data_IF_017464537066
#
_entry.id   IF_017464537066
#
_cell.length_a   1.000
_cell.length_b   1.000
_cell.length_c   1.000
_cell.angle_alpha   90.00
_cell.angle_beta   90.00
_cell.angle_gamma   90.00
#
_symmetry.space_group_name_H-M   'P 1'
#
loop_
_entity.id
_entity.type
_entity.pdbx_description
1 polymer ?
#
# COMPACT_ATOMS: atom_id res chain seq x y z
N UNK A 1 2.83 -8.82 -24.54
CA UNK A 1 3.46 -7.78 -24.83
C UNK A 1 3.96 -8.54 -25.93
N UNK A 2 3.49 -7.52 -27.62
CA UNK A 2 4.13 -8.13 -28.88
C UNK A 2 5.12 -7.62 -29.01
N UNK A 3 6.53 -7.94 -28.44
CA UNK A 3 7.51 -7.09 -29.17
C UNK A 3 8.34 -8.18 -29.76
N UNK A 4 7.71 -9.33 -30.36
CA UNK A 4 8.65 -10.16 -31.12
C UNK A 4 8.38 -10.24 -32.64
N UNK A 5 7.31 -9.40 -32.99
CA UNK A 5 7.08 -8.77 -34.08
C UNK A 5 7.71 -7.99 -35.26
N UNK A 6 9.27 -8.21 -35.46
CA UNK A 6 10.00 -6.89 -36.48
C UNK A 6 9.47 -5.38 -36.40
N UNK A 7 9.85 -4.87 -35.14
CA UNK A 7 10.11 -3.76 -34.62
C UNK A 7 11.25 -3.28 -35.09
N UNK A 8 11.18 -2.29 -36.00
CA UNK A 8 12.44 -1.84 -36.66
C UNK A 8 13.05 -0.89 -35.51
N UNK A 9 14.54 -1.17 -35.27
CA UNK A 9 15.64 -0.51 -33.86
C UNK A 9 14.95 0.68 -33.59
N UNK A 10 14.71 1.68 -34.24
CA UNK A 10 14.64 2.74 -34.30
C UNK A 10 12.69 2.99 -33.38
N UNK A 11 12.08 1.95 -33.61
CA UNK A 11 10.73 2.40 -33.20
C UNK A 11 11.04 1.44 -31.78
N UNK A 12 11.15 0.27 -32.17
CA UNK A 12 11.81 -0.30 -30.43
C UNK A 12 12.36 0.56 -29.03
N UNK A 13 13.53 1.29 -30.09
CA UNK A 13 14.30 2.73 -28.85
C UNK A 13 13.68 3.40 -28.72
N UNK A 14 12.36 3.94 -29.19
CA UNK A 14 11.46 4.96 -28.89
C UNK A 14 10.33 4.45 -27.72
N UNK A 15 9.76 3.33 -27.95
CA UNK A 15 8.71 2.53 -26.92
C UNK A 15 9.63 2.35 -25.93
N UNK A 16 10.73 2.06 -26.10
CA UNK A 16 11.58 1.95 -24.56
C UNK A 16 11.98 3.32 -23.77
N UNK A 17 12.07 4.00 -24.86
CA UNK A 17 12.20 5.59 -23.81
C UNK A 17 11.05 6.55 -23.81
N UNK A 18 9.63 5.59 -24.19
CA UNK A 18 8.52 6.06 -23.45
C UNK A 18 8.55 5.52 -22.31
N UNK A 19 8.69 4.15 -22.47
CA UNK A 19 8.20 3.00 -20.84
C UNK A 19 8.88 3.67 -20.03
N UNK A 20 10.19 4.07 -19.86
CA UNK A 20 11.59 4.70 -19.32
C UNK A 20 11.01 5.83 -18.07
N UNK A 21 10.88 6.78 -18.96
CA UNK A 21 10.00 8.17 -18.94
C UNK A 21 8.48 8.02 -18.37
N UNK A 22 7.51 6.85 -18.74
CA UNK A 22 6.26 7.11 -17.46
C UNK A 22 6.66 6.03 -16.76
N UNK A 23 7.29 5.39 -16.73
CA UNK A 23 8.21 4.46 -14.83
C UNK A 23 8.48 5.64 -14.44
N UNK A 24 9.35 6.51 -15.04
CA UNK A 24 10.03 7.55 -13.62
C UNK A 24 8.70 7.98 -13.22
N UNK A 25 7.76 8.76 -14.08
CA UNK A 25 6.76 10.04 -13.51
C UNK A 25 6.08 8.97 -12.93
N UNK A 26 6.00 7.99 -12.27
CA UNK A 26 5.20 6.92 -11.78
C UNK A 26 5.59 6.99 -10.66
N UNK A 27 7.07 7.01 -10.47
CA UNK A 27 8.01 6.94 -9.42
C UNK A 27 7.68 8.22 -8.62
N UNK A 28 8.17 9.45 -9.46
CA UNK A 28 7.93 10.59 -8.70
C UNK A 28 6.67 11.19 -8.25
N UNK A 29 5.53 10.47 -8.81
CA UNK A 29 4.48 10.70 -8.63
C UNK A 29 4.12 9.98 -6.97
N UNK A 30 4.60 8.93 -7.25
CA UNK A 30 4.54 8.62 -5.42
C UNK A 30 5.59 8.87 -4.52
N UNK A 31 6.37 9.16 -4.98
CA UNK A 31 7.20 10.26 -4.25
C UNK A 31 6.58 10.96 -3.50
N UNK A 32 6.29 11.89 -4.29
CA UNK A 32 5.01 13.26 -4.31
C UNK A 32 3.98 13.14 -2.74
N UNK A 33 3.53 11.83 -3.24
CA UNK A 33 2.17 11.13 -2.16
C UNK A 33 2.75 10.43 -1.42
N UNK A 34 3.86 10.29 -0.96
CA UNK A 34 4.73 9.85 0.19
C UNK A 34 4.44 10.92 0.79
N UNK A 35 5.19 11.89 0.30
CA UNK A 35 5.68 13.13 1.28
C UNK A 35 4.33 14.04 1.72
N UNK A 36 3.11 13.94 0.87
CA UNK A 36 2.37 14.88 1.22
C UNK A 36 1.30 14.26 2.21
N UNK A 37 1.02 12.78 2.32
CA UNK A 37 0.47 11.89 3.13
C UNK A 37 1.06 11.06 4.29
N UNK A 38 2.24 11.00 4.54
CA UNK A 38 3.15 10.47 4.77
C UNK A 38 2.49 10.67 6.41
N UNK A 39 2.49 12.05 7.01
CA UNK A 39 2.12 12.08 8.10
C UNK A 39 0.71 11.76 8.25
N UNK A 40 -0.08 12.02 7.51
CA UNK A 40 -1.77 12.17 7.86
C UNK A 40 -1.64 10.45 7.74
N UNK A 41 -1.35 9.43 7.08
CA UNK A 41 -1.26 8.03 6.91
C UNK A 41 -1.04 7.55 8.42
N UNK A 42 0.00 7.89 9.26
CA UNK A 42 0.55 8.31 10.63
C UNK A 42 -0.67 8.53 11.68
N UNK A 43 -1.29 9.34 11.37
CA UNK A 43 -2.08 10.03 11.89
C UNK A 43 -3.10 9.14 12.15
N UNK A 44 -3.32 8.71 10.72
CA UNK A 44 -5.06 7.72 10.45
C UNK A 44 -4.30 6.51 11.33
N UNK A 45 -3.29 5.78 11.65
CA UNK A 45 -3.18 4.39 12.31
C UNK A 45 -3.10 4.76 13.71
N UNK A 46 -2.50 6.19 14.19
CA UNK A 46 -2.96 6.45 15.66
C UNK A 46 -4.91 6.85 15.84
N UNK A 47 -5.05 7.40 15.05
CA UNK A 47 -6.91 7.36 15.17
C UNK A 47 -7.49 6.62 15.07
N UNK A 48 -7.26 5.47 14.42
CA UNK A 48 -8.01 4.37 14.07
C UNK A 48 -7.55 3.60 15.42
N UNK A 49 -6.28 3.48 15.91
CA UNK A 49 -6.00 2.67 17.14
C UNK A 49 -6.43 2.81 18.08
N UNK A 50 -6.98 4.16 18.39
CA UNK A 50 -7.59 4.84 19.63
C UNK A 50 -9.12 5.01 19.66
N UNK A 51 -9.66 5.63 18.25
CA UNK A 51 -11.28 5.12 17.91
C UNK A 51 -11.79 4.06 17.74
N UNK A 52 -11.02 3.08 17.12
CA UNK A 52 -11.81 1.71 17.27
C UNK A 52 -11.83 1.07 18.50
N UNK A 53 -10.78 1.01 19.28
CA UNK A 53 -10.72 0.55 20.84
C UNK A 53 -11.66 1.21 21.52
N UNK A 54 -12.09 2.58 21.42
CA UNK A 54 -13.24 3.32 21.82
C UNK A 54 -14.55 3.23 21.38
N UNK A 55 -14.55 2.94 20.00
CA UNK A 55 -16.15 2.55 19.25
C UNK A 55 -16.49 1.03 19.78
N UNK A 56 -15.83 -0.04 19.59
CA UNK A 56 -15.88 -1.50 19.92
C UNK A 56 -16.23 -1.40 21.93
N UNK A 57 -15.67 -0.61 22.90
CA UNK A 57 -16.10 -0.13 24.30
C UNK A 57 -17.46 0.19 24.15
N UNK A 58 -17.52 1.46 23.26
CA UNK A 58 -19.47 1.97 23.13
C UNK A 58 -20.39 0.81 22.68
N UNK A 59 -20.24 -0.11 22.00
CA UNK A 59 -20.68 -0.86 21.27
C UNK A 59 -20.97 -2.15 22.50
N UNK A 60 -20.04 -1.83 23.59
CA UNK A 60 -20.40 -3.47 24.56
C UNK A 60 -20.72 -2.81 25.28
N UNK A 61 -21.19 -1.72 26.34
CA UNK A 61 -20.84 -0.50 27.61
C UNK A 61 -21.62 0.18 27.79
N UNK A 62 -22.15 1.12 26.06
CA UNK A 62 -22.89 2.28 26.05
C UNK A 62 -23.94 1.69 25.89
N UNK A 63 -25.00 2.39 26.05
CA UNK A 63 -26.25 2.64 25.63
C UNK A 63 -27.15 1.79 25.20
N UNK A 64 -27.47 1.01 24.49
CA UNK A 64 -28.44 0.25 23.18
C UNK A 64 -28.88 1.53 22.47
N UNK A 65 -29.50 2.46 22.66
CA UNK A 65 -30.21 3.54 21.82
C UNK A 65 -29.16 3.68 20.78
N UNK A 66 -27.71 3.91 20.79
CA UNK A 66 -26.76 4.31 20.13
C UNK A 66 -26.00 3.46 19.77
N UNK A 67 -26.08 2.60 19.52
CA UNK A 67 -25.43 1.13 19.46
C UNK A 67 -25.37 0.59 17.70
N UNK A 68 -26.17 1.27 17.23
CA UNK A 68 -26.22 1.04 15.90
C UNK A 68 -25.44 1.91 15.25
N UNK A 69 -25.33 3.65 15.84
CA UNK A 69 -24.51 4.64 15.25
C UNK A 69 -23.11 3.68 15.46
N UNK A 70 -22.71 4.04 16.80
CA UNK A 70 -21.28 3.40 16.96
C UNK A 70 -20.72 2.46 16.34
N UNK A 71 -21.87 1.11 16.16
CA UNK A 71 -21.40 -0.11 15.57
C UNK A 71 -21.08 0.53 13.96
N UNK A 72 -22.44 1.16 13.28
CA UNK A 72 -21.83 1.73 11.64
C UNK A 72 -20.27 2.53 11.87
N UNK A 73 -19.83 2.93 12.44
CA UNK A 73 -19.05 4.18 12.74
C UNK A 73 -17.99 3.70 12.78
N UNK A 74 -17.66 2.18 13.54
CA UNK A 74 -16.49 1.40 13.81
C UNK A 74 -16.46 0.31 12.67
N UNK A 75 -17.52 0.01 11.99
CA UNK A 75 -17.19 -0.72 10.41
C UNK A 75 -16.94 0.13 9.50
N UNK A 76 -17.06 1.54 9.25
CA UNK A 76 -16.90 2.52 8.42
C UNK A 76 -15.25 2.73 8.57
N UNK A 77 -14.81 3.13 9.94
CA UNK A 77 -13.13 3.51 10.41
C UNK A 77 -12.36 2.61 9.95
N UNK A 78 -12.87 1.08 10.51
CA UNK A 78 -11.97 -0.03 9.96
C UNK A 78 -11.93 -0.49 8.85
N UNK A 79 -13.05 -0.54 8.02
CA UNK A 79 -13.28 0.18 6.53
C UNK A 79 -12.55 0.45 5.86
N UNK A 80 -12.09 2.12 6.66
CA UNK A 80 -11.07 2.86 6.11
C UNK A 80 -10.09 1.89 5.74
N UNK A 81 -9.77 1.97 7.13
CA UNK A 81 -8.66 1.40 7.39
C UNK A 81 -7.92 0.16 6.21
N UNK A 82 -8.96 -0.39 6.24
CA UNK A 82 -8.29 -1.41 5.40
C UNK A 82 -8.45 -1.58 4.20
N UNK A 83 -9.04 -0.47 3.66
CA UNK A 83 -9.32 -0.13 2.18
C UNK A 83 -8.10 0.46 2.08
N UNK A 84 -7.48 1.46 2.36
CA UNK A 84 -6.20 2.61 2.54
C UNK A 84 -4.91 1.28 2.49
N UNK A 85 -4.89 0.24 3.77
CA UNK A 85 -4.00 -0.71 3.65
C UNK A 85 -4.04 -1.84 2.34
N UNK A 86 -5.43 -2.44 1.75
CA UNK A 86 -5.14 -3.01 0.32
C UNK A 86 -5.16 -2.20 -0.84
N UNK A 87 -4.97 -0.79 -1.02
CA UNK A 87 -4.46 0.02 -1.72
C UNK A 87 -3.01 0.22 -1.76
N UNK A 88 -2.40 0.68 -0.56
CA UNK A 88 -0.90 0.56 -0.81
C UNK A 88 -0.02 -1.07 -0.80
N UNK A 89 -1.01 -2.20 -0.55
CA UNK A 89 -0.26 -3.14 -0.15
C UNK A 89 -0.26 -3.23 -2.45
N UNK A 90 -1.15 -3.05 -2.95
CA UNK A 90 -1.41 -2.94 -4.39
C UNK A 90 -0.47 -2.53 -5.16
N UNK A 91 -0.14 -1.45 -4.63
CA UNK A 91 1.06 -0.49 -5.60
C UNK A 91 2.66 -1.46 -5.77
N UNK A 92 2.51 -1.77 -3.62
CA UNK A 92 3.51 -2.39 -3.46
C UNK A 92 3.78 -3.92 -4.61
N UNK A 93 2.65 -4.48 -4.63
CA UNK A 93 2.79 -5.95 -5.46
C UNK A 93 2.91 -5.53 -6.98
N UNK A 94 2.35 -4.58 -7.64
CA UNK A 94 2.64 -4.48 -8.90
C UNK A 94 3.80 -4.02 -8.82
N UNK A 95 4.87 -3.13 -7.89
CA UNK A 95 5.96 -2.58 -8.32
C UNK A 95 7.14 -3.99 -7.96
N UNK A 96 6.90 -4.37 -7.67
CA UNK A 96 7.07 -5.85 -6.97
C UNK A 96 7.85 -6.37 -8.29
N UNK A 97 6.66 -6.87 -9.06
CA UNK A 97 6.61 -7.66 -10.28
C UNK A 97 7.20 -6.93 -11.54
N UNK A 98 7.50 -5.86 -11.25
CA UNK A 98 8.49 -4.98 -12.69
C UNK A 98 9.16 -5.45 -13.10
N UNK A 99 9.97 -5.29 -12.23
CA UNK A 99 11.61 -5.96 -12.27
C UNK A 99 11.32 -7.32 -13.60
N UNK A 100 10.71 -8.41 -12.73
CA UNK A 100 10.42 -9.82 -13.59
C UNK A 100 10.28 -9.39 -14.81
N UNK A 101 8.82 -8.45 -15.19
CA UNK A 101 8.41 -7.94 -16.01
C UNK A 101 9.29 -7.73 -17.67
N UNK A 102 10.25 -6.47 -16.96
CA UNK A 102 11.25 -5.61 -17.40
C UNK A 102 12.58 -7.07 -18.09
N UNK A 103 12.86 -8.00 -17.25
CA UNK A 103 13.62 -9.00 -17.22
C UNK A 103 13.15 -9.94 -18.65
N UNK A 104 12.23 -9.99 -18.20
CA UNK A 104 11.47 -11.14 -19.97
C UNK A 104 11.44 -10.70 -20.97
N UNK A 105 11.64 -9.31 -21.18
CA UNK A 105 11.64 -9.00 -22.70
C UNK A 105 12.71 -9.55 -23.50
N UNK A 106 12.36 -10.19 -24.95
CA UNK A 106 13.91 -10.91 -25.26
C UNK A 106 14.64 -9.99 -26.27
N UNK A 107 15.60 -9.50 -24.93
CA UNK A 107 16.52 -8.34 -24.79
C UNK A 107 18.30 -9.27 -26.09
N UNK A 108 17.89 -10.38 -25.74
CA UNK A 108 19.07 -10.88 -26.98
C UNK A 108 19.24 -10.80 -28.66
N UNK A 109 17.61 -10.62 -28.65
CA UNK A 109 17.55 -9.99 -30.17
C UNK A 109 17.74 -8.54 -30.31
N UNK A 110 17.79 -7.51 -29.27
CA UNK A 110 17.76 -7.11 -29.59
C UNK A 110 19.52 -5.76 -29.94
N UNK A 111 19.08 -4.74 -30.56
CA UNK A 111 20.87 -3.91 -30.59
C UNK A 111 21.00 -3.23 -29.53
N UNK A 112 22.18 -3.46 -29.56
CA UNK A 112 23.24 -2.72 -28.08
C UNK A 112 22.57 -1.67 -27.74
N UNK A 113 22.15 -0.54 -28.46
CA UNK A 113 21.93 0.83 -27.82
C UNK A 113 20.30 0.57 -27.06
N UNK A 114 19.44 -0.38 -27.62
CA UNK A 114 18.04 -0.63 -26.90
C UNK A 114 18.50 -1.50 -25.70
N UNK A 115 19.62 -2.56 -25.80
CA UNK A 115 19.44 -3.35 -24.15
C UNK A 115 20.41 -2.42 -23.44
N UNK A 116 21.20 -1.34 -23.66
CA UNK A 116 21.63 -0.34 -22.75
C UNK A 116 20.34 0.16 -21.90
N UNK A 117 19.52 0.69 -22.82
CA UNK A 117 18.27 1.11 -22.07
C UNK A 117 17.28 0.11 -21.61
N UNK A 118 17.17 -0.75 -21.86
CA UNK A 118 16.79 -1.52 -21.29
C UNK A 118 17.42 -1.71 -19.83
N UNK A 119 18.52 -1.90 -19.82
CA UNK A 119 19.39 -2.42 -18.46
C UNK A 119 19.09 -1.03 -17.55
N UNK A 120 19.22 0.26 -18.31
CA UNK A 120 18.36 0.82 -17.34
C UNK A 120 17.26 1.34 -16.98
N UNK A 121 16.11 0.60 -17.66
CA UNK A 121 14.88 0.56 -17.08
C UNK A 121 14.56 -0.90 -15.75
N UNK A 122 15.46 -1.63 -16.38
CA UNK A 122 15.62 -2.58 -14.95
C UNK A 122 15.55 -2.41 -13.78
N UNK A 123 17.27 -1.28 -13.91
CA UNK A 123 17.82 -0.48 -12.55
C UNK A 123 16.59 0.52 -11.65
N UNK A 124 16.07 0.53 -12.46
CA UNK A 124 14.75 1.42 -12.25
C UNK A 124 13.63 0.79 -11.67
N UNK A 125 13.65 -0.21 -12.33
CA UNK A 125 12.21 -1.11 -11.89
C UNK A 125 12.63 -2.32 -10.65
N UNK A 126 13.70 -2.34 -10.04
CA UNK A 126 14.26 -3.21 -9.25
C UNK A 126 13.58 -2.34 -7.40
N UNK A 127 13.76 -0.87 -7.56
CA UNK A 127 13.23 -0.48 -6.14
C UNK A 127 11.86 -0.86 -5.88
N UNK A 128 11.40 -1.41 -5.00
CA UNK A 128 9.72 -1.58 -4.56
C UNK A 128 9.32 -0.62 -3.75
N UNK A 129 8.10 0.14 -4.88
CA UNK A 129 6.97 1.52 -4.10
C UNK A 129 6.68 0.90 -3.03
N UNK A 130 7.52 1.44 -1.47
CA UNK A 130 7.28 1.07 -0.60
C UNK A 130 6.71 2.30 0.14
N UNK A 131 5.25 2.33 0.48
CA UNK A 131 4.89 3.77 1.16
C UNK A 131 5.44 3.62 2.72
N UNK A 132 6.39 4.69 2.96
CA UNK A 132 6.86 5.24 4.07
C UNK A 132 6.70 6.35 4.53
N UNK A 133 5.75 6.02 5.85
CA UNK A 133 4.93 7.21 6.72
C UNK A 133 5.61 7.72 7.37
N UNK A 134 5.43 8.85 8.66
CA UNK A 134 5.92 9.58 9.45
C UNK A 134 6.74 8.69 10.51
N UNK A 135 7.64 8.47 10.64
CA UNK A 135 8.51 7.54 11.72
C UNK A 135 9.45 6.58 11.09
N UNK A 136 9.36 6.39 9.94
CA UNK A 136 10.14 5.36 9.19
C UNK A 136 9.08 4.13 9.11
N UNK A 137 7.71 4.55 9.33
CA UNK A 137 6.77 3.32 9.13
C UNK A 137 6.19 2.72 8.07
N UNK A 138 7.04 1.53 7.53
CA UNK A 138 6.15 0.86 6.15
C UNK A 138 4.86 0.86 6.23
N UNK A 139 3.88 1.72 5.77
CA UNK A 139 2.48 1.65 5.43
C UNK A 139 2.06 0.74 5.01
N UNK A 140 1.06 0.00 5.02
CA UNK A 140 -0.23 -1.46 4.30
C UNK A 140 -0.40 -2.28 5.26
N UNK A 141 -0.42 -3.59 5.17
CA UNK A 141 -1.01 -5.01 6.02
C UNK A 141 -0.70 -4.85 7.44
N UNK A 142 0.68 -4.54 7.69
CA UNK A 142 1.54 -5.28 8.70
C UNK A 142 0.99 -4.21 9.77
N UNK A 143 0.89 -3.21 9.83
CA UNK A 143 0.10 -2.05 11.09
C UNK A 143 -0.65 -2.32 10.82
N UNK A 144 -2.08 -2.66 9.73
CA UNK A 144 -2.92 -2.64 10.13
C UNK A 144 -3.60 -3.68 10.58
N UNK A 145 -2.93 -4.75 10.27
CA UNK A 145 -3.49 -6.03 11.75
C UNK A 145 -3.29 -6.01 12.90
N UNK A 146 -2.00 -5.19 13.04
CA UNK A 146 -1.41 -4.67 14.25
C UNK A 146 -2.31 -4.15 15.12
N UNK A 147 -3.16 -3.19 14.66
CA UNK A 147 -4.00 -2.37 15.28
C UNK A 147 -4.95 -3.24 15.55
N UNK A 148 -5.99 -3.61 13.83
CA UNK A 148 -6.93 -4.95 15.01
C UNK A 148 -6.60 -5.39 15.52
N UNK A 149 -5.58 -6.35 15.73
CA UNK A 149 -4.95 -7.34 16.59
C UNK A 149 -5.16 -6.56 18.16
N UNK A 150 -4.49 -5.80 18.00
CA UNK A 150 -4.43 -4.96 19.81
C UNK A 150 -6.18 -3.81 20.03
N UNK A 151 -6.92 -3.43 18.99
CA UNK A 151 -7.91 -3.48 19.32
C UNK A 151 -8.82 -4.00 20.11
N UNK A 152 -8.98 -5.68 19.44
CA UNK A 152 -9.63 -7.00 19.94
C UNK A 152 -8.71 -7.58 21.23
N UNK A 153 -7.57 -7.11 21.16
CA UNK A 153 -6.72 -7.23 22.69
C UNK A 153 -7.68 -6.84 23.69
N UNK A 154 -7.66 -5.49 23.11
CA UNK A 154 -8.02 -4.75 24.31
C UNK A 154 -9.59 -4.66 24.77
N UNK A 155 -10.32 -5.19 23.67
CA UNK A 155 -11.72 -5.62 23.84
C UNK A 155 -11.66 -6.66 24.89
N UNK A 156 -11.22 -8.06 24.58
CA UNK A 156 -11.25 -9.16 25.11
C UNK A 156 -10.60 -9.07 26.64
N UNK A 157 -9.95 -7.92 26.74
CA UNK A 157 -8.64 -7.76 28.17
C UNK A 157 -10.20 -7.00 29.04
N UNK A 158 -11.06 -6.24 28.49
CA UNK A 158 -12.23 -5.20 29.25
C UNK A 158 -13.15 -6.38 29.53
N UNK A 159 -13.43 -6.91 28.59
CA UNK A 159 -14.59 -8.05 29.05
C UNK A 159 -14.32 -9.22 30.06
N UNK A 160 -13.14 -9.41 29.78
CA UNK A 160 -12.83 -10.70 31.22
C UNK A 160 -12.44 -9.43 32.50
N UNK A 161 -11.71 -8.73 32.65
CA UNK A 161 -12.04 -7.98 33.52
C UNK A 161 -12.57 -7.96 33.84
N UNK A 162 -14.20 -7.13 33.43
CA UNK A 162 -15.59 -6.99 33.85
C UNK A 162 -16.68 -8.05 34.62
N UNK A 163 -16.27 -9.25 33.70
CA UNK A 163 -16.80 -10.62 34.46
C UNK A 163 -16.32 -11.44 35.69
N UNK A 164 -14.75 -10.46 35.91
CA UNK A 164 -14.48 -11.14 36.94
C UNK A 164 -14.80 -10.41 38.43
N UNK A 165 -15.86 -9.27 38.29
CA UNK A 165 -16.53 -8.50 39.35
C UNK A 165 -17.73 -8.32 39.87
N UNK A 166 -18.41 -10.10 38.60
CA UNK A 166 -19.96 -10.37 39.36
C UNK A 166 -19.38 -11.42 39.87
#
# INVERSE_FOLDING_TARGET
MELSGSLNNHEAEKKLTNLIKYHSFIIEVFEDVQDAFGYNVTANYCHNLVSDSLLLYQVMFGDKEDLMLYGLMFFVYLGGLILMSMVLEEIRRESYDMADIVYNIPWEQMSISNQKILMMMLARAQPVLDFISAGNLRAGVKPTISIIKSTFSYYVMLKTSMKGDE
#
